data_IF_319226893281
#
_entry.id   IF_319226893281
#
_cell.length_a   1.000
_cell.length_b   1.000
_cell.length_c   1.000
_cell.angle_alpha   90.00
_cell.angle_beta   90.00
_cell.angle_gamma   90.00
#
_symmetry.space_group_name_H-M   'P 1'
#
loop_
_entity.id
_entity.type
_entity.pdbx_description
1 polymer ?
#
# COMPACT_ATOMS: atom_id res chain seq x y z
N UNK A 1 4.21 12.78 16.94
CA UNK A 1 3.99 12.26 15.68
C UNK A 1 3.15 12.57 15.25
N UNK A 2 3.35 12.65 13.51
CA UNK A 2 2.27 13.35 12.85
C UNK A 2 1.29 12.47 12.87
N UNK A 3 -0.44 12.93 13.05
CA UNK A 3 -1.31 12.24 12.66
C UNK A 3 -1.60 11.85 11.40
N UNK A 4 -1.61 10.66 11.29
CA UNK A 4 -1.90 9.46 9.93
C UNK A 4 -2.96 10.40 9.15
N UNK A 5 -3.15 10.22 7.76
CA UNK A 5 -4.43 11.05 6.81
C UNK A 5 -3.93 10.52 5.64
N UNK A 6 -4.30 10.51 5.12
CA UNK A 6 -4.40 10.28 3.59
C UNK A 6 -3.41 10.77 2.74
N UNK A 7 -2.29 10.07 2.04
CA UNK A 7 -1.27 10.37 1.66
C UNK A 7 -0.91 9.52 0.77
N UNK A 8 0.28 9.63 -0.25
CA UNK A 8 1.02 9.22 -1.61
C UNK A 8 2.23 9.39 -1.03
N UNK A 9 3.32 8.53 -1.47
CA UNK A 9 4.99 9.38 -1.76
C UNK A 9 5.23 8.18 -2.65
N UNK A 10 5.77 8.83 -3.36
CA UNK A 10 6.84 7.81 -5.01
C UNK A 10 7.94 7.57 -4.47
N UNK A 11 8.20 5.81 -4.19
CA UNK A 11 9.08 5.32 -3.68
C UNK A 11 10.24 5.12 -4.88
N UNK A 12 9.77 4.52 -5.71
CA UNK A 12 10.90 4.39 -7.28
C UNK A 12 9.87 4.51 -8.24
N UNK A 13 10.26 5.36 -9.01
CA UNK A 13 9.95 6.10 -10.14
C UNK A 13 11.03 5.65 -11.59
N UNK A 14 10.66 5.31 -12.82
CA UNK A 14 11.72 4.80 -13.66
C UNK A 14 11.01 4.71 -15.16
N UNK A 15 11.76 5.02 -16.01
CA UNK A 15 11.35 4.86 -17.80
C UNK A 15 12.23 4.24 -18.23
N UNK A 16 11.82 3.19 -19.53
CA UNK A 16 12.33 2.76 -20.35
C UNK A 16 12.70 3.28 -21.23
N UNK A 17 14.28 2.78 -22.24
CA UNK A 17 14.28 3.13 -23.27
C UNK A 17 13.45 3.45 -24.57
N UNK A 18 12.44 2.62 -24.27
CA UNK A 18 11.03 3.07 -25.27
C UNK A 18 9.75 3.85 -24.68
N UNK A 19 10.35 5.07 -23.14
CA UNK A 19 9.49 5.74 -22.94
C UNK A 19 8.24 5.20 -22.28
N UNK A 20 8.55 3.59 -21.52
CA UNK A 20 7.18 3.04 -20.39
C UNK A 20 7.77 3.08 -18.95
N UNK A 21 7.05 4.17 -18.63
CA UNK A 21 7.24 4.56 -17.23
C UNK A 21 6.58 3.49 -16.17
N UNK A 22 7.33 2.86 -15.02
CA UNK A 22 6.97 2.34 -13.74
C UNK A 22 7.10 2.75 -12.48
N UNK A 23 6.08 3.27 -11.79
CA UNK A 23 5.83 3.50 -10.53
C UNK A 23 5.79 2.78 -9.37
N UNK A 24 6.38 3.20 -7.97
CA UNK A 24 6.17 2.90 -6.72
C UNK A 24 5.57 3.28 -6.30
N UNK A 25 4.26 3.18 -5.48
CA UNK A 25 4.24 3.65 -4.34
C UNK A 25 4.11 3.83 -3.01
N UNK A 26 4.44 4.12 -2.09
CA UNK A 26 3.12 4.24 -0.72
C UNK A 26 2.23 4.93 -0.42
N UNK A 27 1.49 4.08 0.00
CA UNK A 27 -0.25 4.88 0.04
C UNK A 27 -0.19 4.65 1.35
N UNK A 28 -1.15 5.74 2.31
CA UNK A 28 -1.83 5.51 2.91
C UNK A 28 -3.30 6.27 3.00
N UNK A 29 -4.43 4.87 3.47
CA UNK A 29 -5.81 5.03 3.00
C UNK A 29 -6.43 4.61 4.29
N UNK A 30 -7.58 4.86 4.31
CA UNK A 30 -8.37 4.03 5.52
C UNK A 30 -8.32 2.34 5.02
N UNK A 31 -8.59 1.88 6.11
CA UNK A 31 -8.43 0.31 5.74
C UNK A 31 -9.62 -0.58 5.34
N UNK A 32 -10.89 0.46 5.28
CA UNK A 32 -12.24 -0.34 4.68
C UNK A 32 -12.55 0.34 2.91
N UNK A 33 -11.19 1.11 2.62
CA UNK A 33 -11.71 0.86 1.15
C UNK A 33 -10.37 0.29 0.46
N UNK A 34 -9.57 -0.88 1.44
CA UNK A 34 -8.88 -2.07 0.80
C UNK A 34 -9.30 -2.70 -0.61
N UNK A 35 -10.42 -3.03 -0.34
CA UNK A 35 -11.23 -4.01 -1.06
C UNK A 35 -11.32 -3.16 -2.23
N UNK A 36 -11.89 -2.55 -2.23
CA UNK A 36 -12.26 -1.39 -3.60
C UNK A 36 -11.23 -1.39 -4.38
N UNK A 37 -10.11 -0.46 -3.73
CA UNK A 37 -8.78 -0.57 -4.31
C UNK A 37 -8.01 -1.92 -5.05
N UNK A 38 -8.30 -3.07 -4.16
CA UNK A 38 -7.78 -4.05 -4.35
C UNK A 38 -8.60 -4.76 -5.58
N UNK A 39 -9.70 -3.80 -6.41
CA UNK A 39 -9.98 -4.47 -7.57
C UNK A 39 -9.45 -4.17 -8.92
N UNK A 40 -8.43 -3.46 -9.15
CA UNK A 40 -7.32 -3.01 -9.83
C UNK A 40 -6.39 -3.89 -9.72
N UNK A 41 -6.63 -5.14 -11.44
CA UNK A 41 -5.82 -6.05 -11.51
C UNK A 41 -4.32 -5.47 -11.98
N UNK A 42 -4.24 -4.49 -12.95
CA UNK A 42 -3.03 -3.84 -13.17
C UNK A 42 -2.04 -3.53 -12.17
N UNK A 43 -2.58 -4.11 -10.75
CA UNK A 43 -1.23 -3.06 -9.93
C UNK A 43 -1.29 -4.47 -9.06
N UNK A 44 0.51 -4.18 -9.19
CA UNK A 44 1.30 -5.36 -7.69
C UNK A 44 1.31 -4.66 -6.57
N UNK A 45 0.89 -5.58 -5.38
CA UNK A 45 0.15 -4.81 -4.00
C UNK A 45 1.44 -5.48 -2.88
N UNK A 46 1.60 -4.94 -2.22
CA UNK A 46 2.04 -5.37 -0.61
C UNK A 46 1.31 -4.72 0.30
N UNK A 47 0.51 -5.53 1.31
CA UNK A 47 -0.28 -4.40 2.59
C UNK A 47 0.46 -4.99 3.77
N UNK A 48 -0.15 -4.16 4.70
CA UNK A 48 -0.04 -4.52 5.97
C UNK A 48 -0.67 -5.47 7.08
N UNK A 49 -0.41 -6.51 7.16
CA UNK A 49 -1.16 -7.74 7.53
C UNK A 49 -1.72 -7.28 8.85
N UNK A 50 -2.85 -7.41 8.97
CA UNK A 50 -3.67 -7.47 10.47
C UNK A 50 -3.31 -8.72 11.24
N UNK A 51 -3.12 -9.88 10.70
CA UNK A 51 -2.48 -10.95 10.84
C UNK A 51 -1.39 -11.06 11.64
N UNK A 52 -0.41 -9.83 11.26
CA UNK A 52 0.95 -9.86 11.65
C UNK A 52 1.26 -9.01 13.05
N UNK A 53 0.44 -8.11 13.01
CA UNK A 53 0.50 -7.04 13.88
C UNK A 53 -0.29 -7.34 15.35
N UNK A 54 0.26 -7.25 16.93
CA UNK A 54 -0.43 -7.85 17.61
C UNK A 54 -1.25 -6.48 18.03
N UNK A 55 -2.75 -7.43 18.84
CA UNK A 55 -3.81 -7.04 19.02
C UNK A 55 -4.04 -5.34 19.55
N UNK A 56 -3.04 -5.45 20.48
CA UNK A 56 -2.53 -4.25 21.48
C UNK A 56 -1.89 -2.96 21.09
N UNK A 57 -1.15 -3.43 19.92
CA UNK A 57 -0.85 -1.94 19.11
C UNK A 57 -1.64 -1.78 17.86
N UNK A 58 -2.89 -2.67 17.44
CA UNK A 58 -3.67 -2.34 16.08
C UNK A 58 -4.86 -1.40 17.80
N UNK A 59 -5.71 -2.18 18.67
CA UNK A 59 -6.34 -1.43 19.79
C UNK A 59 -5.69 0.25 19.86
N UNK A 60 -3.93 0.01 20.08
CA UNK A 60 -3.47 1.41 20.68
C UNK A 60 -3.76 2.49 19.34
N UNK A 61 -3.59 2.14 18.35
CA UNK A 61 -3.82 2.65 16.60
C UNK A 61 -4.73 3.48 16.58
N UNK A 62 -6.12 2.61 16.87
CA UNK A 62 -7.29 3.07 16.70
C UNK A 62 -7.77 4.12 17.88
N UNK A 63 -7.16 4.09 19.30
CA UNK A 63 -8.08 5.00 19.82
C UNK A 63 -6.71 6.46 20.24
N UNK A 64 -5.73 6.27 19.68
CA UNK A 64 -4.79 7.39 19.45
C UNK A 64 -5.20 7.98 18.04
N UNK A 65 -5.18 7.10 16.58
CA UNK A 65 -5.26 7.66 15.56
C UNK A 65 -6.72 6.84 14.59
N UNK A 66 -7.50 7.34 14.93
CA UNK A 66 -9.11 6.54 14.64
C UNK A 66 -9.16 7.13 13.13
N UNK A 67 -9.34 6.25 12.10
CA UNK A 67 -9.44 6.57 10.83
C UNK A 67 -10.93 7.51 10.58
N UNK A 68 -11.38 8.19 10.12
CA UNK A 68 -12.78 9.39 10.79
C UNK A 68 -13.20 8.89 8.59
N UNK A 69 -14.31 8.77 8.29
CA UNK A 69 -14.90 9.01 7.53
C UNK A 69 -14.60 10.65 6.88
N UNK A 70 -14.24 10.76 5.19
CA UNK A 70 -14.23 12.19 4.85
C UNK A 70 -15.15 12.95 5.04
N UNK A 71 -15.69 12.15 4.30
CA UNK A 71 -17.79 13.14 4.45
C UNK A 71 -18.40 11.81 5.07
N UNK A 72 -19.59 12.85 5.77
CA UNK A 72 -20.92 12.58 6.23
C UNK A 72 -22.42 12.54 5.32
N UNK A 73 -22.23 11.65 4.49
CA UNK A 73 -22.98 11.52 2.96
C UNK A 73 -24.81 11.59 4.03
N UNK A 74 -25.70 12.10 3.20
CA UNK A 74 -27.36 11.94 4.14
C UNK A 74 -27.52 10.62 3.10
N UNK A 75 -28.61 9.76 3.67
CA UNK A 75 -28.47 8.37 2.89
C UNK A 75 -29.30 8.36 2.02
N UNK A 76 -29.75 7.96 0.57
CA UNK A 76 -30.17 8.11 -0.68
C UNK A 76 -30.38 6.52 -1.23
N UNK A 77 -30.86 6.48 -2.27
CA UNK A 77 -31.18 5.53 -3.26
C UNK A 77 -29.94 5.30 -3.99
N UNK A 78 -29.31 4.38 -4.48
CA UNK A 78 -28.03 4.37 -5.12
C UNK A 78 -26.73 3.87 -4.64
N UNK A 79 -25.45 4.49 -4.93
CA UNK A 79 -24.14 3.91 -4.46
C UNK A 79 -23.66 4.98 -3.49
N UNK A 80 -23.64 6.64 -3.91
CA UNK A 80 -23.25 7.42 -3.42
C UNK A 80 -24.38 8.19 -2.94
N UNK A 81 -23.84 9.28 -2.23
CA UNK A 81 -24.81 10.45 -1.43
C UNK A 81 -24.34 11.88 -2.16
N UNK A 82 -25.45 12.08 -2.28
CA UNK A 82 -25.56 13.95 -3.08
C UNK A 82 -25.18 15.10 -2.18
N UNK A 83 -25.96 14.40 -0.93
CA UNK A 83 -25.93 16.12 -0.33
C UNK A 83 -25.60 15.34 1.06
N UNK A 84 -24.46 16.19 1.73
CA UNK A 84 -24.05 16.39 2.91
C UNK A 84 -25.00 16.42 4.05
N UNK A 85 -25.08 15.23 5.28
CA UNK A 85 -26.19 15.38 6.71
C UNK A 85 -25.78 17.17 6.76
N UNK A 86 -26.58 17.64 7.63
CA UNK A 86 -26.71 19.37 8.35
C UNK A 86 -25.49 19.27 9.17
N UNK A 87 -24.68 20.06 9.80
CA UNK A 87 -23.60 19.70 10.29
C UNK A 87 -24.11 19.67 11.82
N UNK A 88 -24.77 19.93 12.63
CA UNK A 88 -25.13 19.26 13.69
C UNK A 88 -25.40 17.33 13.82
N UNK A 89 -25.93 16.94 12.41
CA UNK A 89 -26.11 15.82 12.49
C UNK A 89 -25.09 14.91 11.94
N UNK A 90 -23.94 15.67 11.06
CA UNK A 90 -22.86 15.10 10.90
C UNK A 90 -21.91 14.78 12.44
N UNK A 91 -21.77 16.42 12.86
CA UNK A 91 -20.93 15.86 14.28
C UNK A 91 -21.22 14.75 15.34
N UNK A 92 -22.75 14.52 15.26
CA UNK A 92 -23.30 13.14 15.93
C UNK A 92 -23.20 11.93 15.40
N UNK A 93 -23.22 11.99 14.19
CA UNK A 93 -22.29 10.65 12.93
C UNK A 93 -20.87 10.56 14.05
N UNK A 94 -20.28 11.07 13.68
CA UNK A 94 -18.62 11.22 13.96
C UNK A 94 -18.42 10.70 15.71
N UNK A 95 -19.35 11.62 16.30
CA UNK A 95 -19.87 11.09 17.92
C UNK A 95 -19.86 9.25 17.70
N UNK A 96 -21.26 9.09 17.21
CA UNK A 96 -21.32 7.52 16.93
C UNK A 96 -19.82 6.74 16.55
N UNK A 97 -19.53 7.39 15.65
CA UNK A 97 -18.15 6.82 15.09
C UNK A 97 -17.21 5.95 15.52
N UNK A 98 -16.79 7.61 17.02
CA UNK A 98 -15.77 7.46 18.02
C UNK A 98 -16.43 6.26 18.77
N UNK A 99 -17.44 6.20 19.29
CA UNK A 99 -18.30 5.31 20.28
C UNK A 99 -17.79 4.11 19.83
N UNK A 100 -18.18 3.88 18.38
CA UNK A 100 -18.30 2.53 17.80
C UNK A 100 -16.69 1.96 17.87
N UNK A 101 -15.99 2.71 17.30
CA UNK A 101 -14.29 2.31 17.50
C UNK A 101 -13.98 2.03 19.08
N UNK A 102 -14.25 2.87 20.22
CA UNK A 102 -14.05 2.35 21.39
C UNK A 102 -14.30 1.36 22.22
N UNK A 103 -15.75 1.00 21.25
CA UNK A 103 -16.46 0.07 21.85
C UNK A 103 -15.61 -1.42 21.23
N UNK A 104 -15.69 -1.18 20.35
CA UNK A 104 -15.00 -2.52 19.18
C UNK A 104 -13.56 -2.59 19.74
N UNK A 105 -12.71 -1.49 19.91
CA UNK A 105 -11.37 -1.46 20.93
C UNK A 105 -11.90 -2.66 21.56
N UNK A 106 -12.68 -2.39 22.92
CA UNK A 106 -12.49 -3.06 23.97
C UNK A 106 -13.04 -4.59 24.16
N UNK A 107 -14.06 -4.74 22.74
CA UNK A 107 -14.01 -6.22 22.47
C UNK A 107 -12.94 -6.86 21.84
N UNK A 108 -12.11 -6.16 21.16
CA UNK A 108 -10.90 -6.69 20.60
C UNK A 108 -9.91 -7.09 21.99
N UNK A 109 -10.06 -6.63 22.53
CA UNK A 109 -9.19 -6.73 23.85
C UNK A 109 -10.18 -7.60 24.83
N UNK A 110 -11.19 -8.03 25.14
CA UNK A 110 -11.78 -8.70 25.72
C UNK A 110 -11.68 -9.84 25.42
N UNK A 111 -11.40 -10.36 23.62
CA UNK A 111 -11.04 -11.59 22.62
C UNK A 111 -9.56 -11.92 22.99
N UNK A 112 -8.82 -10.85 22.78
CA UNK A 112 -7.50 -11.22 23.79
C UNK A 112 -7.12 -12.00 24.88
N UNK A 113 -8.07 -11.84 26.10
CA UNK A 113 -7.86 -12.37 27.16
C UNK A 113 -8.55 -13.11 27.28
N UNK A 114 -9.59 -13.87 26.17
CA UNK A 114 -10.09 -15.28 25.90
C UNK A 114 -8.97 -16.06 25.49
N UNK A 115 -7.76 -15.26 24.47
CA UNK A 115 -7.18 -16.09 23.86
C UNK A 115 -6.98 -16.24 22.37
N UNK A 116 -8.22 -15.58 21.40
CA UNK A 116 -8.34 -15.77 20.54
C UNK A 116 -7.42 -14.56 19.97
N UNK A 117 -6.66 -15.43 18.94
CA UNK A 117 -6.06 -15.60 17.77
C UNK A 117 -5.92 -14.02 17.46
N UNK A 118 -4.90 -13.20 17.23
CA UNK A 118 -4.85 -11.72 16.64
C UNK A 118 -5.30 -11.87 14.98
N UNK A 119 -5.41 -12.88 14.41
CA UNK A 119 -5.84 -13.28 13.24
C UNK A 119 -7.36 -13.14 12.84
N UNK A 120 -8.36 -13.08 13.84
CA UNK A 120 -9.61 -12.98 14.26
C UNK A 120 -10.21 -11.57 15.38
N UNK A 121 -9.39 -11.60 16.20
CA UNK A 121 -9.41 -10.74 17.27
C UNK A 121 -9.18 -8.70 16.35
N UNK A 122 -7.98 -8.92 15.66
CA UNK A 122 -8.10 -7.44 15.01
C UNK A 122 -9.41 -6.95 13.65
N UNK A 123 -10.41 -7.76 13.72
CA UNK A 123 -10.88 -7.93 12.47
C UNK A 123 -12.21 -6.92 12.98
N UNK A 124 -12.57 -6.87 14.40
CA UNK A 124 -13.30 -5.74 15.08
C UNK A 124 -12.94 -4.04 14.84
N UNK A 125 -11.47 -4.01 14.93
CA UNK A 125 -10.62 -3.04 14.81
C UNK A 125 -10.57 -2.60 13.24
N UNK A 126 -10.49 -3.16 12.13
CA UNK A 126 -10.25 -3.17 10.66
C UNK A 126 -11.04 -1.93 10.22
N UNK A 127 -12.59 -1.29 10.60
CA UNK A 127 -13.04 -0.06 10.00
C UNK A 127 -12.44 1.07 11.19
N UNK A 128 -11.96 1.00 11.40
CA UNK A 128 -10.81 2.71 12.07
C UNK A 128 -9.35 2.51 11.66
N UNK A 129 -9.30 1.96 10.77
CA UNK A 129 -7.94 1.92 10.96
C UNK A 129 -7.47 2.53 9.32
N UNK A 130 -6.20 3.41 9.64
CA UNK A 130 -5.54 3.40 8.53
C UNK A 130 -4.70 2.57 8.25
N UNK A 131 -4.25 2.53 6.82
CA UNK A 131 -3.62 1.76 5.97
C UNK A 131 -2.92 1.71 5.04
N UNK A 132 -1.51 1.19 5.22
CA UNK A 132 -0.52 1.60 4.08
C UNK A 132 -0.15 0.67 3.13
N UNK A 133 -0.35 0.03 1.89
CA UNK A 133 -0.01 -0.18 0.90
C UNK A 133 1.35 0.27 0.25
N UNK A 134 1.62 -0.53 -0.17
CA UNK A 134 2.83 -0.32 -1.51
C UNK A 134 2.12 -0.97 -2.73
N UNK A 135 2.08 -0.26 -3.89
CA UNK A 135 2.04 -0.45 -4.97
C UNK A 135 2.55 -0.15 -6.55
N UNK A 136 2.56 -0.84 -7.19
CA UNK A 136 3.14 -0.61 -8.47
C UNK A 136 2.70 -0.60 -9.79
N UNK A 137 3.49 -0.01 -10.49
CA UNK A 137 2.16 -0.34 -11.89
C UNK A 137 2.90 0.59 -12.85
N UNK A 138 2.44 0.26 -14.73
CA UNK A 138 2.73 0.88 -15.55
C UNK A 138 1.43 1.62 -16.23
N UNK A 139 0.35 1.45 -15.83
CA UNK A 139 -0.81 2.03 -15.76
C UNK A 139 -1.82 2.58 -14.73
N UNK A 140 -1.80 3.63 -14.75
CA UNK A 140 -2.65 4.24 -13.74
C UNK A 140 -3.84 4.97 -14.21
N UNK A 141 -3.47 5.52 -15.36
CA UNK A 141 -4.84 6.01 -16.20
C UNK A 141 -6.67 5.82 -15.59
N UNK A 142 -6.39 4.73 -15.99
CA UNK A 142 -8.19 3.78 -15.39
C UNK A 142 -8.17 4.46 -13.90
N UNK A 143 -7.53 3.85 -13.31
CA UNK A 143 -7.79 3.79 -12.08
C UNK A 143 -8.17 5.45 -12.01
N UNK A 144 -7.18 6.40 -12.16
CA UNK A 144 -7.43 8.06 -12.07
C UNK A 144 -8.92 8.50 -12.51
N UNK A 145 -9.06 8.21 -13.75
CA UNK A 145 -10.65 8.08 -13.90
C UNK A 145 -11.25 7.73 -13.49
N UNK A 146 -11.36 6.74 -12.55
CA UNK A 146 -12.68 6.04 -11.71
C UNK A 146 -12.61 6.99 -10.55
N UNK A 147 -11.34 6.93 -9.74
CA UNK A 147 -11.25 7.20 -8.35
C UNK A 147 -10.97 8.86 -8.36
N UNK A 148 -10.56 9.26 -9.03
CA UNK A 148 -10.36 10.82 -8.97
C UNK A 148 -11.73 11.41 -9.94
N UNK A 149 -12.83 11.38 -9.08
CA UNK A 149 -14.37 11.18 -9.41
C UNK A 149 -14.78 11.85 -8.79
N UNK A 150 -15.88 12.72 -8.61
CA UNK A 150 -16.88 12.67 -7.11
C UNK A 150 -17.97 11.42 -7.06
N UNK A 151 -17.90 10.52 -7.86
CA UNK A 151 -18.52 9.83 -8.41
C UNK A 151 -18.10 8.74 -7.28
N UNK A 152 -16.80 8.75 -6.75
CA UNK A 152 -16.08 7.32 -5.81
C UNK A 152 -16.67 7.81 -4.44
N UNK A 153 -16.18 6.89 -4.14
CA UNK A 153 -16.45 6.90 -2.57
C UNK A 153 -15.57 8.12 -1.75
N UNK A 154 -15.52 8.94 -0.85
CA UNK A 154 -14.37 10.11 -0.69
C UNK A 154 -13.18 9.63 -0.49
N UNK A 155 -13.45 8.68 -0.15
CA UNK A 155 -12.17 8.13 1.22
C UNK A 155 -10.79 7.46 -0.33
N UNK A 156 -11.08 6.48 -1.11
CA UNK A 156 -10.72 6.01 -2.38
C UNK A 156 -10.48 7.06 -2.93
N UNK A 157 -11.10 7.98 -3.38
CA UNK A 157 -11.00 9.74 -4.05
C UNK A 157 -10.02 10.48 -3.55
N UNK A 158 -9.45 10.45 -2.12
CA UNK A 158 -8.78 11.02 -1.51
C UNK A 158 -7.71 10.76 -1.69
N UNK A 159 -7.41 9.45 -1.84
CA UNK A 159 -6.21 8.32 -1.81
C UNK A 159 -5.57 8.50 -3.14
N UNK A 160 -6.84 8.36 -4.41
CA UNK A 160 -6.35 8.48 -5.89
C UNK A 160 -5.57 9.81 -6.43
N UNK A 161 -6.30 10.42 -5.67
CA UNK A 161 -5.77 12.26 -5.82
C UNK A 161 -4.51 12.38 -5.11
N UNK A 162 -4.04 11.45 -4.06
CA UNK A 162 -3.17 11.96 -3.03
C UNK A 162 -1.79 11.25 -4.48
N UNK A 163 -2.35 9.96 -4.75
CA UNK A 163 -1.05 9.19 -5.97
C UNK A 163 -1.14 9.95 -7.08
N UNK A 164 -2.16 10.95 -7.59
CA UNK A 164 -2.12 11.41 -8.45
C UNK A 164 -1.28 12.60 -8.68
N UNK A 165 -1.48 13.34 -7.42
CA UNK A 165 -0.34 14.95 -7.10
C UNK A 165 0.79 14.06 -7.35
N UNK A 166 1.24 13.33 -6.43
CA UNK A 166 2.86 12.74 -6.02
C UNK A 166 3.13 12.18 -7.47
N UNK A 167 2.97 11.52 -8.34
CA UNK A 167 3.22 11.01 -9.51
C UNK A 167 3.51 12.43 -10.37
N UNK A 168 2.40 13.43 -10.07
CA UNK A 168 2.49 15.20 -11.45
C UNK A 168 4.26 15.63 -10.72
N UNK A 169 4.22 15.08 -9.48
CA UNK A 169 5.35 15.79 -8.99
C UNK A 169 6.88 15.24 -8.99
N UNK A 170 7.11 13.59 -10.05
CA UNK A 170 7.95 13.40 -9.58
C UNK A 170 8.61 12.95 -11.42
N UNK A 171 10.25 12.83 -11.09
CA UNK A 171 10.85 13.00 -12.34
C UNK A 171 11.47 11.67 -12.26
N UNK A 172 11.05 10.77 -13.37
CA UNK A 172 11.72 9.14 -13.56
C UNK A 172 12.53 9.16 -13.88
N UNK A 173 13.54 8.27 -13.09
CA UNK A 173 14.71 7.63 -13.70
C UNK A 173 14.89 7.09 -15.17
N UNK A 174 15.69 7.32 -15.88
CA UNK A 174 16.10 6.50 -17.37
C UNK A 174 16.87 5.27 -16.84
N UNK A 175 15.96 4.05 -17.25
CA UNK A 175 17.03 2.82 -17.31
C UNK A 175 17.04 2.30 -18.30
N UNK A 176 18.02 1.47 -18.37
CA UNK A 176 18.72 0.73 -19.71
C UNK A 176 18.30 -0.41 -18.87
N UNK A 177 18.89 -1.49 -19.74
CA UNK A 177 18.07 -3.00 -19.79
C UNK A 177 18.84 -3.70 -18.49
N UNK A 178 20.14 -2.95 -18.44
CA UNK A 178 20.28 -4.34 -17.57
C UNK A 178 20.64 -3.60 -15.72
N UNK A 179 19.61 -1.99 -15.99
CA UNK A 179 19.45 -1.68 -14.57
C UNK A 179 18.40 -1.73 -14.15
N UNK A 180 18.02 -1.84 -12.93
CA UNK A 180 16.91 -2.03 -11.94
C UNK A 180 16.01 -1.08 -11.65
N UNK A 181 14.37 -1.30 -11.53
CA UNK A 181 13.72 -0.46 -10.85
C UNK A 181 13.51 -1.16 -9.10
N UNK A 182 14.17 -0.47 -8.41
CA UNK A 182 14.00 -0.94 -6.56
C UNK A 182 14.02 -0.03 -5.90
N UNK A 183 12.36 -0.39 -5.49
CA UNK A 183 11.91 0.80 -4.68
C UNK A 183 12.67 0.35 -3.18
N UNK A 184 12.37 1.50 -2.29
CA UNK A 184 13.17 1.56 -1.25
C UNK A 184 15.15 1.03 -1.15
N UNK A 185 15.34 1.38 -1.89
CA UNK A 185 17.01 1.19 -2.24
C UNK A 185 17.10 2.53 -2.59
N UNK A 186 18.37 3.03 -1.45
CA UNK A 186 19.07 4.73 -1.26
C UNK A 186 19.85 4.61 -2.69
N UNK A 187 19.87 6.31 -2.91
CA UNK A 187 20.87 6.23 -3.95
C UNK A 187 22.70 5.71 -3.44
N UNK A 188 23.38 5.88 -2.13
CA UNK A 188 24.17 5.40 -1.47
C UNK A 188 24.56 4.02 -1.64
N UNK A 189 23.35 3.11 -1.54
CA UNK A 189 23.29 1.52 -1.45
C UNK A 189 23.40 1.26 -2.93
N UNK A 190 22.88 2.02 -4.05
CA UNK A 190 23.75 1.41 -5.24
C UNK A 190 24.96 1.72 -5.75
N UNK A 191 25.60 2.78 -4.76
CA UNK A 191 27.03 3.33 -5.10
C UNK A 191 27.93 2.09 -4.15
N UNK A 192 27.50 1.29 -3.06
CA UNK A 192 28.45 0.73 -2.23
C UNK A 192 28.16 -1.04 -2.11
N UNK A 193 27.08 -1.51 -3.03
CA UNK A 193 26.17 -2.47 -3.27
C UNK A 193 26.52 -3.27 -4.60
N UNK A 194 26.45 -4.45 -4.86
CA UNK A 194 26.03 -4.95 -6.19
C UNK A 194 24.78 -4.85 -6.81
N UNK A 195 24.16 -5.17 -7.58
CA UNK A 195 22.75 -5.32 -8.10
C UNK A 195 22.20 -6.66 -7.97
N UNK A 196 22.87 -8.01 -7.50
CA UNK A 196 21.98 -8.93 -6.57
C UNK A 196 21.65 -8.59 -5.16
N UNK A 197 22.42 -7.92 -4.25
CA UNK A 197 22.15 -7.04 -3.23
C UNK A 197 21.17 -6.22 -2.90
N UNK A 198 21.04 -5.25 -4.16
CA UNK A 198 19.77 -3.83 -4.55
C UNK A 198 19.00 -5.17 -4.41
N UNK A 199 18.70 -5.77 -5.42
CA UNK A 199 17.30 -6.67 -5.62
C UNK A 199 16.74 -7.03 -4.40
N UNK A 200 17.87 -7.61 -3.45
CA UNK A 200 17.73 -8.73 -2.49
C UNK A 200 16.72 -7.25 -1.41
N UNK A 201 17.61 -6.29 -1.13
CA UNK A 201 17.19 -5.60 -0.04
C UNK A 201 15.78 -5.16 -0.62
N UNK A 202 15.52 -4.65 -1.99
CA UNK A 202 14.07 -4.08 -2.46
C UNK A 202 13.27 -5.32 -1.95
N UNK A 203 12.91 -6.29 -2.63
CA UNK A 203 12.35 -7.09 -2.27
C UNK A 203 12.13 -7.07 -0.67
N UNK A 204 12.42 -7.56 0.09
CA UNK A 204 12.84 -7.80 1.61
C UNK A 204 11.76 -6.15 2.02
N UNK A 205 12.11 -5.37 1.78
CA UNK A 205 11.47 -3.82 1.91
C UNK A 205 10.42 -3.36 1.48
N UNK A 206 10.23 -4.43 0.27
CA UNK A 206 8.68 -3.93 0.10
C UNK A 206 7.91 -4.77 0.80
N UNK A 207 8.46 -5.68 1.45
CA UNK A 207 7.73 -6.96 1.95
C UNK A 207 7.13 -6.56 3.69
N UNK A 208 8.00 -5.27 3.91
CA UNK A 208 7.70 -4.95 5.25
C UNK A 208 7.03 -3.46 5.24
N UNK A 209 5.71 -3.07 4.43
CA UNK A 209 5.12 -2.44 4.40
C UNK A 209 4.00 -1.85 6.04
N UNK A 210 4.21 -2.91 6.60
CA UNK A 210 3.81 -2.63 8.32
C UNK A 210 4.97 -1.90 9.27
N UNK A 211 6.00 -2.19 9.03
CA UNK A 211 7.32 -2.44 9.86
C UNK A 211 8.34 -1.16 9.64
N UNK A 212 8.74 -1.16 8.05
CA UNK A 212 9.32 0.24 7.79
C UNK A 212 9.16 1.37 8.33
N UNK A 213 7.77 1.59 8.28
CA UNK A 213 6.90 2.79 8.31
C UNK A 213 6.82 3.17 10.09
N UNK A 214 7.26 2.16 10.88
CA UNK A 214 6.74 2.04 12.27
C UNK A 214 8.56 2.53 13.34
N UNK A 215 9.52 1.90 12.57
CA UNK A 215 10.85 1.73 13.30
C UNK A 215 12.00 2.49 12.97
N UNK A 216 11.74 2.70 11.13
CA UNK A 216 12.26 3.31 10.83
C UNK A 216 14.02 2.41 10.71
N UNK A 217 14.52 1.45 10.94
CA UNK A 217 15.45 0.76 11.38
C UNK A 217 15.77 -0.15 9.70
N UNK A 218 16.91 -0.23 9.28
CA UNK A 218 17.34 -0.31 8.07
C UNK A 218 18.76 -1.37 8.70
N UNK A 219 18.38 -2.33 8.74
CA UNK A 219 19.05 -4.03 8.70
C UNK A 219 19.33 -4.98 8.09
N UNK A 220 20.64 -4.82 7.40
CA UNK A 220 20.76 -5.54 6.05
C UNK A 220 20.49 -6.84 6.22
N UNK A 221 21.54 -7.12 7.64
CA UNK A 221 21.46 -8.90 8.31
C UNK A 221 19.74 -9.32 8.01
N UNK A 222 18.77 -8.19 8.60
CA UNK A 222 17.37 -8.34 8.45
C UNK A 222 16.87 -8.56 7.34
N UNK A 223 16.69 -7.63 6.13
CA UNK A 223 16.84 -7.80 5.04
C UNK A 223 17.01 -8.89 4.39
N UNK A 224 18.35 -9.30 4.12
CA UNK A 224 19.06 -10.53 3.80
C UNK A 224 17.91 -11.65 4.43
N UNK A 225 17.87 -12.18 5.70
CA UNK A 225 17.02 -13.32 6.12
C UNK A 225 15.43 -13.48 5.60
N UNK A 226 14.95 -11.75 5.60
CA UNK A 226 13.76 -11.87 5.43
C UNK A 226 13.46 -12.30 3.66
N UNK A 227 14.07 -11.81 2.45
CA UNK A 227 14.41 -11.82 1.34
C UNK A 227 14.12 -13.56 0.93
N UNK A 228 15.31 -14.53 1.32
CA UNK A 228 15.26 -15.92 1.68
C UNK A 228 14.36 -16.70 2.39
N UNK A 229 13.89 -15.77 3.42
CA UNK A 229 12.24 -16.68 3.86
C UNK A 229 11.56 -16.29 2.77
N UNK A 230 10.80 -15.25 2.31
CA UNK A 230 10.53 -15.42 1.10
C UNK A 230 10.17 -16.28 0.12
N UNK A 231 11.43 -16.59 -0.39
CA UNK A 231 11.98 -16.76 -1.45
C UNK A 231 12.06 -18.33 -1.27
N UNK A 232 12.24 -19.31 -0.33
CA UNK A 232 12.25 -20.54 0.38
C UNK A 232 10.92 -21.15 0.84
N UNK A 233 9.91 -19.73 1.19
CA UNK A 233 8.87 -20.50 1.78
C UNK A 233 7.82 -21.37 0.82
N UNK A 234 7.06 -22.10 1.72
CA UNK A 234 6.58 -23.13 1.11
C UNK A 234 5.00 -23.23 1.16
N UNK A 235 4.23 -22.28 0.51
CA UNK A 235 4.86 -21.60 -0.91
C UNK A 235 5.52 -20.73 -0.76
N UNK A 236 6.03 -19.99 -2.01
CA UNK A 236 6.97 -18.86 -2.04
C UNK A 236 5.83 -17.56 -1.99
N UNK A 237 6.60 -16.94 -1.12
CA UNK A 237 5.82 -15.26 -1.30
C UNK A 237 6.01 -14.15 -2.29
N UNK A 238 5.36 -15.00 -3.53
CA UNK A 238 5.98 -13.97 -4.92
C UNK A 238 5.81 -12.54 -4.62
N UNK A 239 4.61 -12.08 -4.18
CA UNK A 239 4.30 -10.50 -4.19
C UNK A 239 5.00 -9.96 -3.98
N UNK A 240 5.81 -9.56 -3.30
CA UNK A 240 6.91 -8.63 -2.90
C UNK A 240 8.09 -8.64 -4.26
N UNK A 241 8.37 -9.61 -5.02
CA UNK A 241 9.35 -9.61 -6.10
C UNK A 241 8.68 -8.97 -7.14
N UNK A 242 7.71 -8.63 -7.05
CA UNK A 242 6.80 -8.23 -8.38
C UNK A 242 6.90 -6.89 -8.20
N UNK A 243 7.21 -5.90 -7.37
CA UNK A 243 7.71 -4.81 -6.74
C UNK A 243 8.89 -4.40 -7.79
N UNK A 244 10.22 -5.15 -8.14
CA UNK A 244 11.51 -5.05 -8.67
C UNK A 244 11.37 -5.60 -10.00
N UNK A 245 11.47 -5.10 -10.45
CA UNK A 245 11.47 -4.89 -12.44
C UNK A 245 12.92 -4.46 -13.00
N UNK A 246 13.09 -4.52 -14.31
CA UNK A 246 14.10 -4.33 -14.92
C UNK A 246 13.25 -3.75 -16.58
N UNK A 247 13.82 -2.99 -17.59
CA UNK A 247 13.16 -2.42 -18.77
C UNK A 247 13.55 -4.31 -19.65
N UNK A 248 12.83 -4.23 -20.87
CA UNK A 248 12.85 -5.35 -21.75
C UNK A 248 13.51 -4.91 -22.50
N UNK A 249 14.45 -5.79 -23.13
CA UNK A 249 15.34 -5.62 -24.78
C UNK A 249 14.84 -5.16 -25.86
N UNK A 250 13.57 -5.92 -26.27
CA UNK A 250 12.94 -5.96 -27.20
C UNK A 250 12.03 -4.70 -27.65
N UNK A 251 12.35 -4.36 -28.54
CA UNK A 251 11.10 -3.03 -29.16
C UNK A 251 9.55 -3.56 -29.02
N UNK A 252 9.40 -4.50 -28.08
CA UNK A 252 7.87 -5.50 -28.51
C UNK A 252 7.05 -4.65 -27.13
N UNK A 253 6.37 -3.59 -26.48
CA UNK A 253 4.90 -3.68 -25.98
C UNK A 253 4.56 -4.66 -25.03
N UNK A 254 5.40 -5.43 -24.87
CA UNK A 254 5.04 -6.71 -24.21
C UNK A 254 4.55 -6.36 -23.09
N UNK A 255 3.58 -7.55 -22.45
CA UNK A 255 3.48 -7.16 -20.88
C UNK A 255 3.59 -8.36 -19.96
N UNK A 256 4.41 -8.81 -19.09
CA UNK A 256 4.75 -9.57 -18.32
C UNK A 256 4.09 -9.56 -16.92
N UNK A 257 3.27 -10.34 -16.32
CA UNK A 257 2.63 -10.17 -15.93
C UNK A 257 1.62 -9.10 -15.74
N UNK A 258 1.56 -8.12 -15.37
CA UNK A 258 0.82 -6.73 -15.77
C UNK A 258 1.13 -5.65 -15.51
N UNK A 259 2.66 -5.65 -15.68
CA UNK A 259 3.69 -4.75 -16.62
C UNK A 259 3.71 -4.72 -17.87
N UNK A 260 3.83 -3.67 -18.59
CA UNK A 260 3.95 -3.55 -20.00
C UNK A 260 5.65 -2.71 -20.53
N UNK A 261 6.11 -3.63 -21.10
CA UNK A 261 7.51 -2.97 -21.00
C UNK A 261 8.50 -3.60 -20.37
N UNK A 262 8.28 -4.14 -19.06
CA UNK A 262 8.75 -4.68 -18.09
C UNK A 262 8.81 -5.66 -17.59
N UNK A 263 10.16 -6.99 -16.86
CA UNK A 263 9.94 -7.84 -16.80
C UNK A 263 10.34 -7.84 -15.09
N UNK A 264 8.83 -8.73 -14.12
CA UNK A 264 8.69 -8.54 -12.84
C UNK A 264 10.46 -9.85 -12.42
N UNK A 265 11.39 -9.48 -10.76
CA UNK A 265 11.72 -10.21 -10.30
C UNK A 265 11.50 -12.01 -10.47
N UNK A 266 10.30 -11.84 -9.85
CA UNK A 266 9.65 -12.58 -9.72
C UNK A 266 10.00 -14.07 -10.46
N UNK A 267 9.70 -13.63 -12.19
CA UNK A 267 9.89 -14.39 -13.24
C UNK A 267 11.53 -14.81 -13.59
N UNK A 268 12.19 -14.04 -13.33
CA UNK A 268 13.46 -14.58 -13.08
C UNK A 268 13.77 -15.63 -12.52
N UNK A 269 13.21 -15.20 -10.94
CA UNK A 269 13.91 -16.28 -9.96
C UNK A 269 12.78 -17.35 -9.76
N UNK A 270 11.74 -18.07 -11.26
CA UNK A 270 11.03 -18.49 -10.68
C UNK A 270 9.72 -19.17 -10.37
N UNK A 271 9.19 -17.69 -9.50
CA UNK A 271 8.17 -17.59 -9.02
C UNK A 271 6.63 -16.92 -9.70
#
# INVERSE_FOLDING_TARGET
MKVPSTSAKVIADSISTLGIRLTTLEVVMHRFVLAEFNTHRVFSRNSASSRAIPIEKRVKSVLQHCAYPVEWGANQPGMQAEKQLARSDAEKAAGVWTQASIAMASYALQLAQLGVHKQLANRLVEPFLWHTVVVTSTDWENFFMQRCSPLAQPEIRCAAEAMREALSYSEPRHLSEEEWHLPYVQPEEYLTMDFADTKRLSVARCARVSYLTHDGRRDLVADYKLYDRLLCAEPPHASPFEHVARPLTDNDDVRHGNFRGWIQLRHEVGL
#
